data_IF_272338016089
#
_entry.id   IF_272338016089
#
_cell.length_a   1.000
_cell.length_b   1.000
_cell.length_c   1.000
_cell.angle_alpha   90.00
_cell.angle_beta   90.00
_cell.angle_gamma   90.00
#
_symmetry.space_group_name_H-M   'P 1'
#
loop_
_entity.id
_entity.type
_entity.pdbx_description
1 polymer ?
#
# COMPACT_ATOMS: atom_id res chain seq x y z
N UNK A 1 109.14 -42.48 -92.25
CA UNK A 1 109.63 -41.87 -91.79
C UNK A 1 109.62 -41.77 -90.27
N UNK A 2 110.73 -41.85 -90.00
CA UNK A 2 110.63 -42.28 -87.63
C UNK A 2 110.32 -40.79 -87.42
N UNK A 3 109.45 -40.69 -86.07
CA UNK A 3 109.26 -39.29 -85.55
C UNK A 3 109.60 -40.17 -83.89
N UNK A 4 111.09 -40.21 -83.49
CA UNK A 4 111.61 -40.20 -82.12
C UNK A 4 110.05 -39.61 -80.93
N UNK A 5 110.01 -40.21 -79.80
CA UNK A 5 109.73 -40.30 -78.97
C UNK A 5 110.03 -41.10 -77.59
N UNK A 6 111.05 -39.57 -76.77
CA UNK A 6 112.09 -40.25 -75.80
C UNK A 6 111.30 -41.17 -75.06
N UNK A 7 112.38 -41.81 -73.51
CA UNK A 7 111.96 -42.66 -72.68
C UNK A 7 112.02 -41.48 -71.23
N UNK A 8 111.11 -41.68 -70.71
CA UNK A 8 110.95 -40.50 -69.76
C UNK A 8 111.88 -41.56 -68.67
N UNK A 9 112.91 -41.17 -67.64
CA UNK A 9 113.97 -41.71 -66.92
C UNK A 9 112.65 -42.16 -65.40
N UNK A 10 113.07 -42.71 -65.08
CA UNK A 10 112.22 -44.30 -64.26
C UNK A 10 112.25 -43.30 -63.07
N UNK A 11 113.32 -42.50 -62.69
CA UNK A 11 113.45 -41.56 -61.66
C UNK A 11 112.52 -40.60 -61.22
N UNK A 12 111.34 -39.48 -62.18
CA UNK A 12 111.06 -38.65 -61.73
C UNK A 12 109.12 -39.22 -62.35
N UNK A 13 108.67 -40.51 -61.99
CA UNK A 13 107.42 -40.95 -61.86
C UNK A 13 107.56 -41.85 -60.36
N UNK A 14 108.60 -42.05 -59.43
CA UNK A 14 108.68 -42.43 -57.94
C UNK A 14 108.69 -41.45 -57.75
N UNK A 15 109.21 -39.80 -57.77
CA UNK A 15 108.83 -38.93 -57.23
C UNK A 15 107.52 -38.20 -56.74
N UNK A 16 106.54 -38.03 -58.15
CA UNK A 16 105.25 -37.61 -57.86
C UNK A 16 104.31 -38.43 -57.77
N UNK A 17 104.77 -39.63 -57.81
CA UNK A 17 103.56 -40.62 -57.01
C UNK A 17 103.53 -40.77 -55.65
N UNK A 18 104.58 -40.59 -55.27
CA UNK A 18 104.99 -40.20 -53.26
C UNK A 18 103.96 -39.06 -53.03
N UNK A 19 104.54 -38.00 -53.99
CA UNK A 19 103.89 -36.71 -53.38
C UNK A 19 102.37 -36.36 -53.63
N UNK A 20 102.15 -37.11 -54.66
CA UNK A 20 100.18 -37.52 -54.92
C UNK A 20 99.57 -38.20 -53.69
N UNK A 21 100.44 -39.40 -53.34
CA UNK A 21 99.83 -39.98 -52.27
C UNK A 21 99.74 -39.36 -51.15
N UNK A 22 100.64 -38.69 -50.45
CA UNK A 22 100.61 -37.82 -49.78
C UNK A 22 100.15 -36.20 -49.33
N UNK A 23 99.41 -35.86 -50.88
CA UNK A 23 98.66 -35.32 -51.21
C UNK A 23 96.94 -35.63 -51.01
N UNK A 24 96.62 -36.85 -51.52
CA UNK A 24 95.74 -37.12 -51.60
C UNK A 24 95.48 -37.81 -49.83
N UNK A 25 96.28 -38.38 -49.34
CA UNK A 25 96.12 -38.61 -47.49
C UNK A 25 96.03 -37.68 -47.05
N UNK A 26 96.56 -36.50 -47.29
CA UNK A 26 95.94 -34.85 -46.57
C UNK A 26 94.48 -35.05 -47.09
N UNK A 27 94.07 -34.97 -48.27
CA UNK A 27 93.21 -34.38 -48.49
C UNK A 27 91.79 -35.29 -48.08
N UNK A 28 91.98 -36.44 -47.96
CA UNK A 28 91.04 -37.64 -47.64
C UNK A 28 91.18 -37.24 -45.59
N UNK A 29 91.88 -36.84 -45.05
CA UNK A 29 91.93 -36.80 -44.04
C UNK A 29 91.25 -35.24 -43.33
N UNK A 30 91.56 -34.07 -44.28
CA UNK A 30 91.23 -32.64 -44.32
C UNK A 30 89.12 -33.04 -44.62
N UNK A 31 89.01 -33.95 -46.05
CA UNK A 31 87.61 -34.78 -46.05
C UNK A 31 87.00 -35.20 -44.69
N UNK A 32 87.37 -36.43 -44.05
CA UNK A 32 86.99 -36.62 -42.86
C UNK A 32 87.24 -35.86 -41.63
N UNK A 33 87.77 -34.36 -41.44
CA UNK A 33 87.74 -33.58 -40.54
C UNK A 33 86.42 -32.64 -40.97
N UNK A 34 85.96 -32.57 -42.13
CA UNK A 34 85.24 -31.86 -42.30
C UNK A 34 83.68 -32.29 -42.83
N UNK A 35 83.47 -33.81 -42.45
CA UNK A 35 82.61 -34.45 -42.32
C UNK A 35 82.16 -34.52 -40.93
N UNK A 36 83.52 -34.48 -39.80
CA UNK A 36 83.17 -34.87 -38.75
C UNK A 36 82.80 -33.59 -37.99
N UNK A 37 83.85 -32.20 -38.46
CA UNK A 37 82.79 -31.04 -38.06
C UNK A 37 81.82 -30.77 -38.44
N UNK A 38 81.05 -30.87 -40.06
CA UNK A 38 79.82 -31.03 -40.16
C UNK A 38 79.11 -31.37 -39.39
N UNK A 39 79.58 -32.89 -38.82
CA UNK A 39 78.37 -33.20 -38.18
C UNK A 39 78.35 -32.72 -36.62
N UNK A 40 79.38 -32.22 -36.14
CA UNK A 40 79.76 -31.52 -34.59
C UNK A 40 78.44 -30.12 -34.64
N UNK A 41 79.12 -29.46 -35.67
CA UNK A 41 78.46 -28.43 -36.16
C UNK A 41 76.91 -28.64 -36.25
N UNK A 42 76.47 -29.30 -37.39
CA UNK A 42 75.01 -30.11 -37.50
C UNK A 42 74.53 -30.23 -35.81
N UNK A 43 75.16 -31.11 -35.20
CA UNK A 43 74.36 -30.58 -33.66
C UNK A 43 74.62 -29.94 -32.91
N UNK A 44 75.22 -29.07 -32.91
CA UNK A 44 75.62 -28.02 -32.52
C UNK A 44 74.14 -26.62 -32.92
N UNK A 45 74.37 -26.67 -34.02
CA UNK A 45 72.80 -26.52 -34.59
C UNK A 45 71.63 -26.42 -34.02
N UNK A 46 71.68 -28.10 -34.13
CA UNK A 46 70.33 -28.42 -33.75
C UNK A 46 70.05 -28.26 -32.73
N UNK A 47 71.13 -28.58 -31.69
CA UNK A 47 70.85 -28.78 -29.75
C UNK A 47 70.83 -27.11 -29.88
N UNK A 48 70.92 -26.23 -30.53
CA UNK A 48 70.94 -24.57 -30.20
C UNK A 48 69.10 -24.45 -30.36
N UNK A 49 68.83 -24.58 -31.42
CA UNK A 49 67.60 -24.92 -32.09
C UNK A 49 66.17 -25.77 -31.45
N UNK A 50 66.79 -26.65 -31.00
CA UNK A 50 66.08 -27.26 -29.81
C UNK A 50 65.76 -26.69 -28.40
N UNK A 51 67.34 -26.19 -27.89
CA UNK A 51 67.36 -25.22 -26.54
C UNK A 51 66.31 -23.83 -26.62
N UNK A 52 66.38 -23.30 -27.99
CA UNK A 52 65.60 -22.62 -28.31
C UNK A 52 64.39 -22.37 -28.54
N UNK A 53 63.55 -23.14 -28.88
CA UNK A 53 62.05 -24.32 -29.10
C UNK A 53 61.79 -24.41 -27.43
N UNK A 54 62.18 -24.78 -26.97
CA UNK A 54 61.88 -25.58 -25.47
C UNK A 54 61.77 -24.27 -24.61
N UNK A 55 62.89 -23.06 -24.37
CA UNK A 55 62.34 -21.97 -24.19
C UNK A 55 61.58 -21.21 -24.43
N UNK A 56 61.31 -21.09 -25.71
CA UNK A 56 60.45 -20.40 -26.28
C UNK A 56 58.61 -21.01 -25.75
N UNK A 57 58.46 -22.57 -26.14
CA UNK A 57 57.63 -22.89 -25.07
C UNK A 57 57.31 -23.01 -24.09
N UNK A 58 58.54 -23.17 -23.16
CA UNK A 58 58.29 -22.43 -22.08
C UNK A 58 57.67 -21.16 -21.39
N UNK A 59 58.13 -20.29 -22.08
CA UNK A 59 57.95 -19.12 -21.96
C UNK A 59 56.29 -18.83 -22.10
N UNK A 60 55.86 -18.93 -23.79
CA UNK A 60 54.61 -19.49 -24.48
C UNK A 60 53.71 -19.85 -23.70
N UNK A 61 53.86 -20.64 -22.69
CA UNK A 61 52.93 -21.21 -21.94
C UNK A 61 52.82 -21.03 -20.09
N UNK A 62 53.90 -20.58 -19.82
CA UNK A 62 53.96 -19.70 -18.83
C UNK A 62 52.92 -18.25 -18.72
N UNK A 63 53.25 -17.75 -19.89
CA UNK A 63 52.81 -16.30 -20.11
C UNK A 63 51.01 -16.50 -20.88
N UNK A 64 50.84 -17.62 -21.62
CA UNK A 64 49.42 -18.27 -21.43
C UNK A 64 48.77 -18.33 -20.33
N UNK A 65 49.68 -19.61 -19.49
CA UNK A 65 48.92 -19.69 -18.39
C UNK A 65 48.84 -18.38 -17.65
N UNK A 66 49.50 -17.49 -17.34
CA UNK A 66 49.45 -16.56 -16.33
C UNK A 66 48.62 -15.58 -16.88
N UNK A 67 48.16 -15.43 -18.03
CA UNK A 67 47.27 -14.93 -18.81
C UNK A 67 45.90 -15.28 -18.62
N UNK A 68 45.77 -16.76 -18.61
CA UNK A 68 44.70 -17.54 -18.10
C UNK A 68 44.59 -17.65 -16.78
N UNK A 69 45.10 -17.01 -15.79
CA UNK A 69 45.01 -17.49 -14.45
C UNK A 69 44.16 -16.09 -14.13
N UNK A 70 45.03 -14.89 -14.43
CA UNK A 70 44.67 -13.45 -14.07
C UNK A 70 42.93 -13.56 -14.99
N UNK A 71 42.86 -13.99 -16.07
CA UNK A 71 41.43 -13.87 -17.13
C UNK A 71 40.48 -14.27 -15.87
N UNK A 72 40.38 -15.90 -15.53
CA UNK A 72 39.88 -16.51 -14.81
C UNK A 72 39.53 -15.76 -13.54
N UNK A 73 40.60 -15.10 -12.54
CA UNK A 73 40.37 -14.10 -11.71
C UNK A 73 39.68 -13.21 -11.68
N UNK A 74 39.73 -12.20 -12.94
CA UNK A 74 38.80 -11.43 -13.20
C UNK A 74 37.32 -11.92 -13.53
N UNK A 75 37.43 -12.77 -13.87
CA UNK A 75 36.11 -12.98 -14.81
C UNK A 75 35.42 -13.80 -13.76
N UNK A 76 36.04 -14.76 -12.28
CA UNK A 76 35.38 -15.29 -10.93
C UNK A 76 34.80 -13.95 -10.61
N UNK A 77 35.79 -13.14 -10.36
CA UNK A 77 35.43 -11.47 -9.35
C UNK A 77 34.32 -10.98 -9.87
N UNK A 78 34.04 -10.81 -11.42
CA UNK A 78 32.92 -9.95 -12.15
C UNK A 78 31.80 -10.84 -12.01
N UNK A 79 31.99 -11.91 -11.81
CA UNK A 79 30.57 -12.69 -11.88
C UNK A 79 30.32 -12.78 -10.53
N UNK A 80 31.20 -13.10 -9.34
CA UNK A 80 30.57 -13.19 -8.00
C UNK A 80 30.15 -11.43 -7.66
N UNK A 81 30.53 -10.63 -7.74
CA UNK A 81 30.41 -9.32 -7.67
C UNK A 81 28.86 -9.13 -8.09
N UNK A 82 28.67 -9.49 -9.98
CA UNK A 82 27.16 -9.46 -9.99
C UNK A 82 26.35 -10.47 -9.28
N UNK A 83 26.41 -11.86 -8.92
CA UNK A 83 25.86 -12.28 -8.48
C UNK A 83 25.41 -11.30 -6.54
N UNK A 84 26.39 -11.15 -5.83
CA UNK A 84 26.01 -10.45 -4.93
C UNK A 84 25.12 -9.08 -4.74
N UNK A 85 25.64 -7.98 -5.98
CA UNK A 85 24.62 -7.24 -6.28
C UNK A 85 23.17 -7.72 -6.27
N UNK A 86 23.27 -8.53 -7.36
CA UNK A 86 21.94 -9.28 -7.83
C UNK A 86 21.40 -10.21 -6.60
N UNK A 87 21.77 -10.54 -5.73
CA UNK A 87 21.26 -11.12 -4.57
C UNK A 87 21.02 -10.01 -3.32
N UNK A 88 21.64 -8.80 -3.60
CA UNK A 88 21.51 -7.56 -2.48
C UNK A 88 20.22 -6.84 -2.93
N UNK A 89 20.54 -6.71 -4.08
CA UNK A 89 18.89 -6.03 -4.98
C UNK A 89 17.53 -6.99 -4.98
N UNK A 90 17.56 -8.02 -5.12
CA UNK A 90 16.69 -8.83 -4.67
C UNK A 90 15.83 -8.95 -3.01
N UNK A 91 17.35 -8.88 -1.90
CA UNK A 91 16.75 -9.04 -1.03
C UNK A 91 16.06 -7.73 -0.79
N UNK A 92 16.84 -6.55 -0.99
CA UNK A 92 15.94 -4.67 -0.43
C UNK A 92 14.95 -5.15 -1.37
N UNK A 93 14.55 -5.54 -2.65
CA UNK A 93 13.12 -5.45 -2.94
C UNK A 93 11.92 -6.35 -2.39
N UNK A 94 12.31 -7.46 -1.65
CA UNK A 94 11.96 -8.65 -0.79
C UNK A 94 11.61 -7.76 0.36
N UNK A 95 12.26 -6.95 1.12
CA UNK A 95 12.19 -6.10 2.29
C UNK A 95 11.47 -4.75 1.88
N UNK A 96 11.56 -4.30 0.46
CA UNK A 96 10.37 -3.20 0.77
C UNK A 96 8.84 -4.01 0.50
N UNK A 97 8.90 -5.14 -0.31
CA UNK A 97 7.82 -5.78 -0.75
C UNK A 97 6.67 -5.90 1.01
N UNK A 98 7.39 -6.43 1.59
CA UNK A 98 7.21 -6.87 3.14
C UNK A 98 6.54 -5.87 3.76
N UNK A 99 7.58 -4.88 3.97
CA UNK A 99 7.44 -3.06 4.53
C UNK A 99 5.69 -2.96 3.86
N UNK A 100 5.65 -2.69 2.58
CA UNK A 100 3.98 -2.27 1.60
C UNK A 100 3.15 -2.91 2.43
N UNK A 101 3.48 -4.47 2.82
CA UNK A 101 2.39 -5.71 2.77
C UNK A 101 2.13 -5.60 4.05
N UNK A 102 2.81 -5.34 5.44
CA UNK A 102 2.66 -4.61 6.31
C UNK A 102 1.66 -3.51 6.83
N UNK A 103 2.59 -2.19 5.95
CA UNK A 103 1.46 -1.43 5.57
C UNK A 103 0.66 -1.54 5.29
N UNK A 104 -0.58 -2.15 4.49
CA UNK A 104 -1.84 -2.22 3.72
C UNK A 104 -2.13 -3.02 4.94
N UNK A 105 -1.29 -4.11 5.23
CA UNK A 105 -2.45 -4.90 6.56
C UNK A 105 -2.67 -4.07 7.78
N UNK A 106 -1.87 -3.21 8.20
CA UNK A 106 -2.22 -2.35 9.45
C UNK A 106 -3.00 -1.22 8.94
N UNK A 107 -3.28 -0.67 7.74
CA UNK A 107 -3.97 0.03 7.20
C UNK A 107 -5.43 -0.64 6.83
N UNK A 108 -5.76 -1.64 6.59
CA UNK A 108 -6.87 -2.62 6.72
C UNK A 108 -7.42 -2.64 8.13
N UNK A 109 -6.68 -3.47 9.25
CA UNK A 109 -6.99 -3.15 10.50
C UNK A 109 -7.23 -2.09 11.05
N UNK A 110 -6.82 -0.52 10.79
CA UNK A 110 -7.35 0.42 11.10
C UNK A 110 -8.76 0.82 10.49
N UNK A 111 -8.86 0.63 9.12
CA UNK A 111 -9.77 0.84 8.62
C UNK A 111 -10.90 -0.19 8.89
N UNK A 112 -10.84 -1.15 9.05
CA UNK A 112 -12.21 -1.60 9.62
C UNK A 112 -12.97 -1.75 11.34
N UNK A 113 -10.93 -1.64 12.14
CA UNK A 113 -11.32 -0.82 13.68
C UNK A 113 -12.29 0.37 13.26
N UNK A 114 -12.11 1.18 12.65
CA UNK A 114 -12.69 2.53 12.90
C UNK A 114 -14.03 1.89 12.02
N UNK A 115 -14.29 1.23 11.05
CA UNK A 115 -16.01 1.17 10.43
C UNK A 115 -16.62 0.07 11.68
N UNK A 116 -16.18 -1.02 12.55
CA UNK A 116 -16.95 -1.33 13.79
C UNK A 116 -17.27 -0.22 14.75
N UNK A 117 -16.22 0.62 14.84
CA UNK A 117 -16.50 1.70 16.04
C UNK A 117 -17.82 2.92 15.42
N UNK A 118 -17.70 3.24 14.09
CA UNK A 118 -18.97 4.04 13.32
C UNK A 118 -20.35 3.34 13.26
N UNK A 119 -20.02 2.31 12.89
CA UNK A 119 -21.87 1.49 12.34
C UNK A 119 -22.92 1.78 13.89
N UNK A 120 -22.51 1.00 14.74
CA UNK A 120 -23.00 0.93 16.32
C UNK A 120 -23.39 2.21 16.50
N UNK A 121 -22.76 3.63 16.43
CA UNK A 121 -22.51 4.77 16.82
C UNK A 121 -23.66 5.46 16.04
N UNK A 122 -23.62 5.13 14.44
CA UNK A 122 -24.68 6.01 13.79
C UNK A 122 -25.66 4.91 13.95
N UNK A 123 -26.01 3.93 14.62
CA UNK A 123 -27.13 3.33 14.78
C UNK A 123 -27.88 4.43 15.88
N UNK A 124 -26.82 4.16 17.29
CA UNK A 124 -27.51 4.66 18.13
C UNK A 124 -28.03 6.14 18.13
N UNK A 125 -26.93 6.88 17.62
CA UNK A 125 -27.38 8.31 17.19
C UNK A 125 -29.43 8.22 16.37
N UNK A 126 -29.26 7.50 15.42
CA UNK A 126 -30.19 7.36 14.29
C UNK A 126 -31.43 7.02 15.24
N UNK A 127 -31.36 6.35 16.07
CA UNK A 127 -32.45 5.58 17.39
C UNK A 127 -32.80 6.53 18.14
N UNK A 128 -31.68 7.25 18.57
CA UNK A 128 -31.71 8.57 19.67
C UNK A 128 -32.86 9.84 19.07
N UNK A 129 -32.12 10.10 17.91
CA UNK A 129 -33.47 10.95 16.82
C UNK A 129 -34.81 10.41 16.72
N UNK A 130 -34.86 9.28 16.40
CA UNK A 130 -36.33 8.74 15.87
C UNK A 130 -37.02 8.93 17.39
N UNK A 131 -36.50 8.29 18.50
CA UNK A 131 -36.76 8.23 19.50
C UNK A 131 -37.49 9.95 20.21
N UNK A 132 -36.35 10.73 19.91
CA UNK A 132 -36.99 12.64 20.02
C UNK A 132 -38.76 12.63 19.08
N UNK A 133 -38.24 12.31 17.89
CA UNK A 133 -39.40 13.02 17.27
C UNK A 133 -39.87 11.89 17.47
N UNK A 134 -40.45 10.88 17.78
CA UNK A 134 -41.80 9.52 18.09
C UNK A 134 -42.62 10.65 19.50
N UNK A 135 -41.73 10.78 20.86
CA UNK A 135 -41.83 11.46 21.38
C UNK A 135 -43.00 12.61 21.39
N UNK A 136 -42.65 13.57 20.37
CA UNK A 136 -43.50 14.62 20.02
C UNK A 136 -45.00 14.07 19.70
N UNK A 137 -45.73 13.00 19.37
CA UNK A 137 -47.01 12.74 19.64
C UNK A 137 -47.09 11.76 20.39
N UNK A 138 -46.63 11.34 21.33
CA UNK A 138 -46.44 9.99 22.04
C UNK A 138 -47.20 10.79 23.77
N UNK A 139 -47.72 9.89 24.27
CA UNK A 139 -48.29 10.15 26.09
C UNK A 139 -47.05 11.09 26.67
N UNK A 140 -47.20 12.42 26.52
CA UNK A 140 -46.44 13.25 27.35
C UNK A 140 -47.10 13.61 28.77
N UNK A 141 -46.49 13.32 29.70
CA UNK A 141 -46.88 13.69 31.42
C UNK A 141 -46.18 15.53 31.00
N UNK A 142 -47.22 15.40 31.60
CA UNK A 142 -46.81 17.37 32.42
C UNK A 142 -47.28 17.42 33.68
N UNK A 143 -46.50 17.38 34.46
CA UNK A 143 -46.63 18.18 36.10
C UNK A 143 -47.90 18.94 35.66
N UNK A 144 -49.23 18.96 36.99
CA UNK A 144 -50.47 19.29 36.79
C UNK A 144 -50.43 21.19 37.44
N UNK A 145 -49.16 21.68 37.98
CA UNK A 145 -48.96 22.54 38.67
C UNK A 145 -49.72 23.15 39.70
N UNK A 146 -50.97 22.91 40.07
CA UNK A 146 -52.50 23.13 40.68
C UNK A 146 -52.09 23.48 42.06
N UNK A 147 -50.99 23.36 42.61
CA UNK A 147 -50.40 22.84 44.31
C UNK A 147 -48.67 23.57 44.03
N UNK A 148 -48.64 23.86 42.75
CA UNK A 148 -46.97 24.44 43.05
C UNK A 148 -46.67 25.46 43.38
N UNK A 149 -45.51 25.82 44.29
CA UNK A 149 -44.56 26.91 44.53
C UNK A 149 -44.17 27.53 43.43
N UNK A 150 -43.85 29.14 43.53
CA UNK A 150 -43.17 29.69 42.23
C UNK A 150 -41.19 29.16 42.55
N UNK A 151 -41.10 28.87 43.41
CA UNK A 151 -39.62 27.97 43.33
C UNK A 151 -39.75 26.83 42.80
N UNK A 152 -40.99 26.02 42.87
CA UNK A 152 -40.90 24.74 41.97
C UNK A 152 -41.47 24.93 40.66
N UNK A 153 -41.67 26.21 40.14
CA UNK A 153 -41.91 26.61 38.69
C UNK A 153 -40.89 26.85 38.12
N UNK A 154 -39.35 27.84 38.83
CA UNK A 154 -38.45 27.84 38.39
C UNK A 154 -37.82 26.90 38.13
N UNK A 155 -37.88 26.19 39.24
CA UNK A 155 -36.72 24.67 39.11
C UNK A 155 -37.37 24.13 38.18
N UNK A 156 -38.51 23.99 37.47
CA UNK A 156 -39.09 23.04 36.54
C UNK A 156 -38.31 23.89 35.36
N UNK A 157 -38.50 25.02 35.28
CA UNK A 157 -38.07 26.07 33.99
C UNK A 157 -36.65 25.82 33.54
N UNK A 158 -35.93 25.54 35.10
CA UNK A 158 -34.43 25.29 34.93
C UNK A 158 -33.84 23.92 34.29
N UNK A 159 -34.48 22.99 34.85
CA UNK A 159 -34.79 21.34 34.46
C UNK A 159 -35.32 21.26 32.75
N UNK A 160 -36.30 21.85 32.52
CA UNK A 160 -36.66 21.47 31.02
C UNK A 160 -35.64 22.63 29.89
N UNK A 161 -34.52 23.71 30.61
CA UNK A 161 -33.57 24.51 29.96
C UNK A 161 -34.46 25.11 29.33
N UNK A 162 -35.18 25.72 29.85
CA UNK A 162 -35.62 27.15 29.55
C UNK A 162 -35.14 28.61 29.02
N UNK A 163 -35.10 29.05 28.16
CA UNK A 163 -34.10 30.51 28.24
C UNK A 163 -34.76 31.40 29.29
N UNK A 164 -33.69 32.51 29.70
CA UNK A 164 -33.86 32.84 31.27
C UNK A 164 -35.02 34.13 30.72
N UNK A 165 -35.10 34.78 30.03
CA UNK A 165 -36.45 35.63 29.18
C UNK A 165 -38.08 34.90 29.65
N UNK A 166 -37.94 33.72 28.48
CA UNK A 166 -39.21 32.62 28.94
C UNK A 166 -39.25 32.61 30.29
N UNK A 167 -38.17 32.03 30.98
CA UNK A 167 -38.46 31.98 33.15
C UNK A 167 -39.09 33.05 33.10
N UNK A 168 -38.43 34.51 33.26
CA UNK A 168 -39.31 35.48 34.03
C UNK A 168 -40.33 35.79 33.30
N UNK A 169 -40.48 35.70 32.37
CA UNK A 169 -41.85 35.84 31.52
C UNK A 169 -43.14 34.92 32.21
N UNK A 170 -42.96 33.76 32.73
CA UNK A 170 -43.54 32.84 32.95
C UNK A 170 -44.06 33.36 34.63
N UNK A 171 -42.79 33.38 35.48
CA UNK A 171 -42.69 33.82 36.82
C UNK A 171 -43.70 34.70 37.20
N UNK A 172 -43.85 36.21 36.25
CA UNK A 172 -44.09 37.34 36.24
C UNK A 172 -46.18 37.24 36.38
N UNK A 173 -46.22 36.25 34.95
CA UNK A 173 -47.35 35.40 34.65
C UNK A 173 -47.82 34.97 35.74
N UNK A 174 -47.48 33.68 36.50
CA UNK A 174 -47.25 32.86 37.82
C UNK A 174 -48.07 34.22 38.51
N UNK A 175 -47.13 35.04 38.89
CA UNK A 175 -48.08 36.22 40.09
C UNK A 175 -49.26 36.56 39.67
N UNK A 176 -49.44 36.93 38.35
CA UNK A 176 -50.72 37.29 38.11
C UNK A 176 -52.01 36.78 37.59
N UNK A 177 -51.47 35.52 37.10
CA UNK A 177 -52.33 34.39 36.42
C UNK A 177 -51.78 33.31 36.34
N UNK A 178 -52.59 32.59 37.24
CA UNK A 178 -51.69 31.23 37.13
C UNK A 178 -51.72 30.06 36.03
N UNK A 179 -53.32 30.08 35.55
CA UNK A 179 -53.94 29.43 34.86
C UNK A 179 -53.03 29.77 33.00
N UNK A 180 -53.02 30.98 32.67
CA UNK A 180 -51.84 31.57 31.98
C UNK A 180 -50.52 31.25 31.71
N UNK A 181 -50.09 31.33 33.26
CA UNK A 181 -48.71 30.66 33.20
C UNK A 181 -48.86 29.86 32.70
N UNK A 182 -49.51 28.42 33.38
CA UNK A 182 -49.48 26.82 32.70
C UNK A 182 -49.70 26.50 31.27
N UNK A 183 -50.63 27.35 30.89
CA UNK A 183 -50.58 27.09 29.69
C UNK A 183 -49.53 27.40 28.60
N UNK A 184 -48.48 28.83 29.15
CA UNK A 184 -47.59 29.22 28.59
C UNK A 184 -46.40 28.21 28.70
N UNK A 185 -46.03 27.88 29.98
CA UNK A 185 -45.14 26.57 30.04
C UNK A 185 -45.57 25.58 28.86
N UNK A 186 -46.53 24.74 29.18
CA UNK A 186 -46.69 23.97 28.25
C UNK A 186 -46.46 23.91 26.74
N UNK A 187 -47.06 25.51 26.24
CA UNK A 187 -46.94 26.05 24.87
C UNK A 187 -45.13 25.56 24.76
N UNK A 188 -44.53 26.41 25.40
CA UNK A 188 -43.07 26.38 25.53
C UNK A 188 -42.22 25.31 25.62
N UNK A 189 -42.39 24.42 26.05
CA UNK A 189 -42.38 22.84 26.39
C UNK A 189 -42.40 22.11 25.04
N UNK A 190 -43.39 22.41 24.53
CA UNK A 190 -43.42 21.19 23.40
C UNK A 190 -42.83 22.52 22.09
N UNK A 191 -42.42 23.28 22.29
CA UNK A 191 -41.45 24.33 21.13
C UNK A 191 -40.08 23.43 21.70
N UNK A 192 -39.24 23.74 22.94
CA UNK A 192 -38.30 22.87 23.39
C UNK A 192 -37.75 21.84 23.17
N UNK A 193 -38.74 20.73 23.14
CA UNK A 193 -38.85 19.24 22.78
C UNK A 193 -39.31 19.07 21.24
N UNK A 194 -39.69 19.84 20.42
CA UNK A 194 -39.45 20.18 19.05
C UNK A 194 -37.76 20.40 18.60
N UNK A 195 -37.07 21.59 18.92
CA UNK A 195 -36.04 21.58 18.88
C UNK A 195 -34.98 21.13 18.92
N UNK A 196 -35.36 20.49 21.00
CA UNK A 196 -34.56 18.98 21.15
C UNK A 196 -34.77 17.69 20.15
N UNK A 197 -35.76 17.19 19.09
CA UNK A 197 -35.59 16.39 18.33
C UNK A 197 -35.10 16.97 17.13
N UNK A 198 -35.09 18.19 16.94
CA UNK A 198 -34.49 19.11 15.73
C UNK A 198 -32.73 18.78 16.09
N UNK A 199 -32.34 19.19 16.69
CA UNK A 199 -31.03 19.07 17.31
C UNK A 199 -30.59 17.50 17.26
N UNK A 200 -31.19 16.50 17.54
CA UNK A 200 -30.96 15.15 17.57
C UNK A 200 -30.45 13.92 16.40
N UNK A 201 -31.50 15.16 15.41
CA UNK A 201 -31.43 14.66 13.65
C UNK A 201 -30.52 15.33 13.31
N UNK A 202 -30.11 16.21 13.37
CA UNK A 202 -28.82 17.08 13.01
C UNK A 202 -27.12 16.24 13.64
N UNK A 203 -27.70 15.74 14.87
CA UNK A 203 -26.14 15.31 15.27
C UNK A 203 -26.02 13.60 14.37
N UNK A 204 -27.05 12.96 14.33
CA UNK A 204 -27.02 11.76 13.47
C UNK A 204 -26.83 11.97 12.18
N UNK A 205 -27.34 13.34 11.33
CA UNK A 205 -27.05 13.62 9.72
C UNK A 205 -25.29 13.70 10.14
N UNK A 206 -25.06 14.70 10.56
CA UNK A 206 -23.78 15.21 10.67
C UNK A 206 -22.83 14.16 10.86
N UNK A 207 -23.23 13.37 11.89
CA UNK A 207 -22.39 12.18 11.99
C UNK A 207 -22.51 11.12 10.75
N UNK A 208 -23.54 10.71 9.70
CA UNK A 208 -23.08 10.45 8.75
C UNK A 208 -22.59 10.95 7.68
N UNK A 209 -22.71 12.18 7.24
CA UNK A 209 -21.76 13.21 6.13
C UNK A 209 -20.61 12.99 7.19
N UNK A 210 -20.40 13.26 8.12
CA UNK A 210 -18.84 13.42 8.43
C UNK A 210 -17.68 11.95 8.53
N UNK A 211 -19.16 10.78 8.79
CA UNK A 211 -18.02 9.39 8.74
C UNK A 211 -18.52 8.67 7.70
N UNK A 212 -19.01 9.07 6.58
CA UNK A 212 -19.45 8.64 4.64
C UNK A 212 -18.09 7.54 4.54
N UNK A 213 -16.77 7.95 4.37
CA UNK A 213 -15.90 7.14 3.97
C UNK A 213 -15.98 5.83 4.60
N UNK A 214 -16.36 5.58 5.77
CA UNK A 214 -16.33 4.26 6.41
C UNK A 214 -17.69 3.17 6.49
N UNK A 215 -18.69 3.99 5.68
CA UNK A 215 -19.98 3.34 5.14
C UNK A 215 -19.91 2.45 4.19
N UNK A 216 -20.70 1.57 3.65
CA UNK A 216 -20.48 1.15 2.78
C UNK A 216 -21.65 2.02 1.80
N UNK A 217 -22.03 2.20 0.64
CA UNK A 217 -22.58 2.91 -0.31
C UNK A 217 -23.81 2.34 0.14
N UNK A 218 -24.33 1.04 0.17
CA UNK A 218 -25.55 0.87 0.49
C UNK A 218 -25.79 1.43 1.92
N UNK A 219 -25.35 1.50 3.01
CA UNK A 219 -25.83 1.57 4.41
C UNK A 219 -25.89 2.63 4.44
N UNK A 220 -25.04 3.83 3.63
CA UNK A 220 -25.41 5.26 3.38
C UNK A 220 -26.19 5.74 2.65
N UNK A 221 -27.07 5.05 1.61
CA UNK A 221 -27.67 5.41 0.69
C UNK A 221 -28.98 4.72 1.76
N UNK A 222 -29.13 3.81 2.54
CA UNK A 222 -30.30 3.59 3.37
C UNK A 222 -30.14 4.19 4.49
N UNK A 223 -29.33 4.88 5.02
CA UNK A 223 -28.96 5.84 6.20
C UNK A 223 -29.80 7.38 5.64
N UNK A 224 -29.43 7.75 4.88
CA UNK A 224 -29.93 9.50 4.08
C UNK A 224 -31.34 9.02 4.20
N UNK A 225 -31.97 8.05 3.12
CA UNK A 225 -33.73 7.59 2.96
C UNK A 225 -34.15 7.87 4.30
N UNK A 226 -33.44 6.73 5.25
CA UNK A 226 -34.14 6.63 6.55
C UNK A 226 -34.00 8.71 7.49
N UNK A 227 -33.26 9.14 7.55
CA UNK A 227 -33.06 10.23 8.02
C UNK A 227 -33.72 11.42 6.79
N UNK A 228 -34.01 11.48 5.75
CA UNK A 228 -34.79 11.97 5.12
C UNK A 228 -36.65 11.80 5.66
N UNK A 229 -36.76 10.82 5.80
CA UNK A 229 -38.24 10.25 6.07
C UNK A 229 -38.52 11.08 7.36
N UNK A 230 -37.34 10.82 8.50
CA UNK A 230 -37.50 11.29 9.88
C UNK A 230 -37.69 12.66 9.99
N UNK A 231 -36.82 13.53 8.87
CA UNK A 231 -37.14 15.10 8.79
C UNK A 231 -38.18 15.41 8.45
N UNK A 232 -38.64 15.07 6.99
CA UNK A 232 -40.33 14.93 7.06
C UNK A 232 -41.21 14.77 7.92
N UNK A 233 -41.18 13.42 8.53
CA UNK A 233 -42.42 13.34 9.78
C UNK A 233 -41.94 14.61 10.90
N UNK A 234 -40.81 14.97 11.41
CA UNK A 234 -40.52 16.20 12.10
C UNK A 234 -40.65 17.29 12.03
N UNK A 235 -40.94 17.86 10.50
CA UNK A 235 -41.38 18.82 10.17
C UNK A 235 -43.21 19.20 10.60
N UNK A 236 -43.72 18.16 10.09
CA UNK A 236 -45.36 17.51 9.85
C UNK A 236 -45.66 17.60 11.83
N UNK A 237 -44.83 17.47 12.60
CA UNK A 237 -45.27 17.88 14.04
C UNK A 237 -44.68 19.05 14.47
N UNK A 238 -44.66 20.15 13.78
CA UNK A 238 -44.00 21.47 14.36
C UNK A 238 -45.57 21.90 14.88
N UNK A 239 -45.76 22.53 16.34
CA UNK A 239 -45.81 23.02 16.75
C UNK A 239 -46.92 24.27 16.70
N UNK A 240 -46.25 25.20 15.89
CA UNK A 240 -46.48 26.68 15.07
C UNK A 240 -47.41 26.22 14.24
N UNK A 241 -47.22 25.25 13.64
CA UNK A 241 -48.44 24.92 11.83
C UNK A 241 -50.06 24.23 12.58
N UNK A 242 -49.63 24.16 14.42
CA UNK A 242 -50.93 23.25 14.91
C UNK A 242 -51.74 24.22 15.34
N UNK A 243 -51.88 25.38 14.91
CA UNK A 243 -53.36 26.53 15.35
C UNK A 243 -54.28 26.40 14.17
N UNK A 244 -55.58 26.74 15.45
CA UNK A 244 -56.66 25.59 14.92
C UNK A 244 -57.18 26.96 13.51
N UNK A 245 -57.01 28.19 13.38
CA UNK A 245 -56.32 28.43 11.50
C UNK A 245 -57.05 27.72 10.48
N UNK A 246 -55.81 26.50 11.19
CA UNK A 246 -55.25 25.36 9.71
C UNK A 246 -55.92 24.08 9.88
N UNK A 247 -57.34 24.20 10.55
CA UNK A 247 -58.00 23.05 10.55
C UNK A 247 -58.16 22.18 9.18
N UNK A 248 -58.17 22.28 8.27
CA UNK A 248 -58.55 21.66 7.09
C UNK A 248 -57.29 20.70 7.00
N UNK A 249 -56.25 21.24 6.97
CA UNK A 249 -54.66 20.83 6.46
C UNK A 249 -54.59 19.59 7.95
N UNK A 250 -54.48 19.95 8.68
CA UNK A 250 -54.46 19.00 9.91
C UNK A 250 -54.72 17.19 9.58
N UNK A 251 -56.27 17.30 9.13
CA UNK A 251 -56.77 16.07 9.09
C UNK A 251 -55.87 14.96 7.86
N UNK A 252 -55.29 16.05 6.99
CA UNK A 252 -54.80 15.51 5.75
C UNK A 252 -53.14 15.20 6.47
N UNK A 253 -52.63 16.47 6.79
CA UNK A 253 -50.91 16.12 7.57
C UNK A 253 -51.12 14.84 8.27
N UNK A 254 -52.21 14.55 8.85
CA UNK A 254 -52.40 13.15 9.82
C UNK A 254 -52.26 12.09 9.44
N UNK A 255 -53.02 11.87 8.07
CA UNK A 255 -53.16 11.02 7.37
C UNK A 255 -51.61 10.41 6.62
N UNK A 256 -51.03 11.73 6.06
CA UNK A 256 -49.47 11.52 5.58
C UNK A 256 -48.52 11.45 6.63
N UNK A 257 -48.40 11.73 7.66
CA UNK A 257 -47.92 11.45 9.44
C UNK A 257 -47.92 9.58 9.35
N UNK A 258 -49.10 9.15 9.28
CA UNK A 258 -49.28 7.47 9.28
C UNK A 258 -48.90 6.73 8.38
N UNK A 259 -48.72 6.97 6.87
CA UNK A 259 -47.62 6.49 5.68
C UNK A 259 -46.41 7.20 6.21
N UNK A 260 -45.67 8.32 6.48
CA UNK A 260 -44.51 8.46 6.32
C UNK A 260 -43.86 7.46 7.93
N UNK A 261 -44.61 7.51 8.95
CA UNK A 261 -44.42 6.77 10.16
C UNK A 261 -44.17 4.98 9.50
N UNK A 262 -44.81 4.33 8.63
CA UNK A 262 -45.22 3.41 8.26
C UNK A 262 -43.41 2.85 7.26
N UNK A 263 -43.41 4.04 6.85
CA UNK A 263 -42.23 4.40 5.70
C UNK A 263 -40.74 4.17 7.08
N UNK A 264 -40.81 5.19 7.47
CA UNK A 264 -39.85 4.95 8.62
C UNK A 264 -39.90 3.53 9.24
N UNK A 265 -40.44 2.87 9.87
CA UNK A 265 -40.53 1.13 10.48
C UNK A 265 -40.31 0.59 9.39
N UNK A 266 -40.46 0.72 7.72
CA UNK A 266 -40.01 -0.47 7.19
C UNK A 266 -38.62 -0.13 6.45
N UNK A 267 -38.27 1.50 6.70
CA UNK A 267 -36.75 1.72 6.05
C UNK A 267 -35.81 1.28 7.12
N UNK A 268 -36.62 1.59 8.83
CA UNK A 268 -35.46 1.30 9.61
C UNK A 268 -35.05 -0.47 9.86
N UNK A 269 -36.14 -1.14 9.07
CA UNK A 269 -35.61 -2.60 9.55
C UNK A 269 -34.75 -3.01 8.15
N UNK A 270 -34.85 -2.59 7.44
CA UNK A 270 -34.37 -2.82 6.06
C UNK A 270 -32.48 -2.43 6.56
N UNK A 271 -32.44 -1.14 6.47
CA UNK A 271 -31.66 -0.16 7.18
C UNK A 271 -30.51 -1.29 8.52
N UNK A 272 -31.50 -1.78 9.26
CA UNK A 272 -31.10 -2.39 10.27
C UNK A 272 -30.27 -3.76 10.02
N UNK A 273 -31.15 -4.35 9.09
CA UNK A 273 -30.85 -5.68 8.52
C UNK A 273 -29.34 -5.34 7.48
N UNK A 274 -28.96 -4.64 6.42
CA UNK A 274 -27.51 -4.23 6.02
C UNK A 274 -26.56 -3.75 7.34
N UNK A 275 -26.83 -3.28 8.41
CA UNK A 275 -25.69 -3.02 9.32
C UNK A 275 -25.43 -4.20 9.94
N UNK A 276 -26.05 -4.83 10.55
CA UNK A 276 -25.86 -6.32 11.12
C UNK A 276 -25.15 -7.03 10.13
N UNK A 277 -25.42 -7.12 8.58
CA UNK A 277 -25.27 -7.87 7.79
C UNK A 277 -23.34 -7.71 7.69
N UNK A 278 -23.16 -6.01 7.71
CA UNK A 278 -22.08 -6.02 7.43
C UNK A 278 -21.12 -5.89 8.64
N UNK A 279 -21.88 -5.36 9.70
CA UNK A 279 -20.74 -5.92 10.57
C UNK A 279 -20.43 -6.97 11.68
N UNK A 280 -21.46 -8.10 11.00
CA UNK A 280 -21.35 -9.45 10.96
C UNK A 280 -19.81 -10.24 10.26
N UNK A 281 -19.75 -9.67 9.37
CA UNK A 281 -18.63 -10.13 8.38
C UNK A 281 -19.29 -11.39 7.52
N UNK A 282 -20.36 -11.15 7.36
CA UNK A 282 -20.92 -12.80 6.61
C UNK A 282 -21.02 -12.45 5.19
N UNK A 283 -20.31 -13.33 4.55
CA UNK A 283 -20.35 -13.40 3.48
C UNK A 283 -20.98 -13.03 2.23
N UNK A 284 -21.55 -11.76 1.62
CA UNK A 284 -22.83 -12.00 0.26
C UNK A 284 -22.57 -13.18 -0.35
N UNK A 285 -24.21 -13.67 -0.38
CA UNK A 285 -24.43 -14.94 -1.28
C UNK A 285 -24.45 -14.49 -2.41
#
# INVERSE_FOLDING_TARGET
MPFLLGEIPAVVTTYISKQWDTFISNFALFAALGVVLYFIFQKAVEHRFQSQLTKLKGTVDEEVQGKLISLKGDVDHDVQSKIENLRSTQQNKLESLKLEHQKMLLNFETFNSKQNERYPQLYFLTEQALGYITYLRGIQSFPTFENAAIEDVKTYCEVIEMNTGDCNRILALWEQDKDKAISEIHKLKKIIDYNRAENKWYEANDYLIYNELYFSDEVTDHSRKLLDLMYKYWLNLNPVYHNPIFSADLREMRKDNSVIKQEIDEQRKIWKAIMKKEVSGLPTA
#
